data_IF_037160076063
#
_entry.id   IF_037160076063
#
_cell.length_a   1.000
_cell.length_b   1.000
_cell.length_c   1.000
_cell.angle_alpha   90.00
_cell.angle_beta   90.00
_cell.angle_gamma   90.00
#
_symmetry.space_group_name_H-M   'P 1'
#
loop_
_entity.id
_entity.type
_entity.pdbx_description
1 polymer ?
#
# COMPACT_ATOMS: atom_id res chain seq x y z
N UNK A 1 -51.35 -35.61 -34.65
CA UNK A 1 -49.83 -36.15 -33.70
C UNK A 1 -50.67 -37.14 -33.41
N UNK A 2 -49.80 -38.70 -34.03
CA UNK A 2 -49.82 -39.68 -33.83
C UNK A 2 -49.47 -39.78 -32.37
N UNK A 3 -50.39 -40.56 -31.36
CA UNK A 3 -50.57 -40.73 -29.64
C UNK A 3 -49.78 -41.67 -29.56
N UNK A 4 -48.16 -41.99 -29.03
CA UNK A 4 -47.85 -43.11 -28.97
C UNK A 4 -47.77 -43.34 -27.54
N UNK A 5 -48.71 -44.51 -27.24
CA UNK A 5 -48.71 -45.13 -25.62
C UNK A 5 -46.88 -45.57 -25.09
N UNK A 6 -45.91 -45.69 -25.98
CA UNK A 6 -44.29 -46.34 -25.74
C UNK A 6 -43.80 -44.81 -25.51
N UNK A 7 -43.83 -43.57 -26.43
CA UNK A 7 -42.95 -42.56 -26.64
C UNK A 7 -43.69 -41.29 -26.00
N UNK A 8 -43.90 -40.85 -24.99
CA UNK A 8 -44.70 -39.69 -24.86
C UNK A 8 -43.68 -37.84 -25.12
N UNK A 9 -44.21 -37.57 -26.19
CA UNK A 9 -43.04 -36.34 -26.29
C UNK A 9 -43.17 -35.04 -25.31
N UNK A 10 -44.74 -35.23 -25.40
CA UNK A 10 -45.21 -33.84 -24.31
C UNK A 10 -44.43 -33.98 -22.83
N UNK A 11 -44.40 -35.56 -22.01
CA UNK A 11 -43.43 -35.72 -20.87
C UNK A 11 -41.98 -35.50 -21.06
N UNK A 12 -41.19 -36.01 -22.59
CA UNK A 12 -40.13 -36.00 -22.85
C UNK A 12 -39.50 -34.14 -22.53
N UNK A 13 -40.60 -33.05 -23.24
CA UNK A 13 -40.84 -31.84 -23.43
C UNK A 13 -40.30 -31.40 -22.17
N UNK A 14 -41.80 -31.77 -21.11
CA UNK A 14 -41.70 -30.97 -20.08
C UNK A 14 -40.52 -31.50 -18.81
N UNK A 15 -40.16 -32.40 -19.36
CA UNK A 15 -38.64 -32.85 -18.16
C UNK A 15 -37.87 -32.16 -18.76
N UNK A 16 -37.26 -32.02 -19.97
CA UNK A 16 -36.42 -31.22 -20.74
C UNK A 16 -36.36 -29.82 -19.98
N UNK A 17 -37.73 -29.09 -19.64
CA UNK A 17 -38.16 -27.90 -19.24
C UNK A 17 -37.33 -27.83 -18.23
N UNK A 18 -37.93 -28.59 -16.91
CA UNK A 18 -38.29 -28.89 -15.69
C UNK A 18 -36.44 -28.84 -15.39
N UNK A 19 -35.70 -29.77 -16.14
CA UNK A 19 -34.00 -30.43 -16.04
C UNK A 19 -33.85 -28.80 -16.20
N UNK A 20 -34.19 -28.17 -17.30
CA UNK A 20 -32.95 -26.70 -17.13
C UNK A 20 -33.50 -25.69 -16.32
N UNK A 21 -34.81 -25.77 -16.08
CA UNK A 21 -35.27 -24.75 -14.72
C UNK A 21 -34.06 -25.58 -13.51
N UNK A 22 -34.46 -26.62 -13.06
CA UNK A 22 -33.75 -26.80 -12.20
C UNK A 22 -31.86 -26.60 -12.22
N UNK A 23 -31.34 -26.22 -12.75
CA UNK A 23 -30.10 -26.13 -13.41
C UNK A 23 -29.95 -24.49 -13.00
N UNK A 24 -31.14 -23.81 -14.04
CA UNK A 24 -31.15 -22.56 -13.67
C UNK A 24 -30.98 -21.99 -11.96
N UNK A 25 -31.74 -22.82 -11.53
CA UNK A 25 -32.08 -22.20 -10.10
C UNK A 25 -30.90 -22.62 -9.33
N UNK A 26 -29.85 -24.00 -9.37
CA UNK A 26 -28.93 -24.03 -8.84
C UNK A 26 -28.02 -23.39 -9.03
N UNK A 27 -27.78 -22.48 -10.19
CA UNK A 27 -26.71 -21.78 -10.96
C UNK A 27 -27.04 -20.17 -9.93
N UNK A 28 -28.64 -19.75 -9.87
CA UNK A 28 -29.03 -18.20 -9.31
C UNK A 28 -28.90 -18.84 -7.49
N UNK A 29 -28.92 -19.91 -7.25
CA UNK A 29 -28.83 -20.37 -5.60
C UNK A 29 -26.77 -19.83 -5.44
N UNK A 30 -26.19 -20.34 -6.43
CA UNK A 30 -24.69 -20.48 -6.13
C UNK A 30 -24.77 -19.01 -6.29
N UNK A 31 -25.16 -18.07 -7.04
CA UNK A 31 -24.56 -16.38 -7.12
C UNK A 31 -25.25 -16.17 -6.12
N UNK A 32 -26.13 -16.13 -5.12
CA UNK A 32 -26.73 -15.69 -4.02
C UNK A 32 -25.63 -15.77 -3.06
N UNK A 33 -25.40 -17.07 -2.88
CA UNK A 33 -24.52 -17.77 -1.60
C UNK A 33 -23.02 -16.83 -1.49
N UNK A 34 -22.75 -17.21 -3.27
CA UNK A 34 -21.45 -16.48 -3.24
C UNK A 34 -21.44 -14.95 -3.37
N UNK A 35 -22.04 -14.65 -3.63
CA UNK A 35 -22.22 -12.86 -4.26
C UNK A 35 -21.81 -12.62 -5.73
N UNK A 36 -20.85 -13.74 -6.04
CA UNK A 36 -20.39 -13.74 -7.54
C UNK A 36 -21.52 -14.23 -8.70
N UNK A 37 -21.52 -13.48 -9.86
CA UNK A 37 -21.83 -13.93 -11.03
C UNK A 37 -20.73 -14.79 -11.74
N UNK A 38 -19.63 -14.74 -11.59
CA UNK A 38 -18.53 -15.51 -11.74
C UNK A 38 -17.77 -16.15 -11.08
N UNK A 39 -17.84 -17.07 -10.63
CA UNK A 39 -17.08 -17.39 -9.54
C UNK A 39 -16.41 -18.78 -9.86
N UNK A 40 -16.11 -18.97 -11.38
CA UNK A 40 -15.21 -20.46 -11.99
C UNK A 40 -14.86 -19.36 -13.35
N UNK A 41 -14.12 -20.11 -13.71
CA UNK A 41 -13.75 -20.53 -15.19
C UNK A 41 -14.69 -20.87 -15.84
N UNK A 42 -15.76 -22.03 -14.86
CA UNK A 42 -16.77 -22.29 -16.11
C UNK A 42 -18.10 -21.10 -16.17
N UNK A 43 -18.35 -20.07 -15.31
CA UNK A 43 -19.45 -19.73 -15.69
C UNK A 43 -18.65 -18.54 -17.09
N UNK A 44 -17.39 -17.60 -16.36
CA UNK A 44 -17.68 -17.67 -17.75
C UNK A 44 -15.46 -17.23 -17.35
N UNK A 45 -14.66 -17.48 -18.41
CA UNK A 45 -13.30 -17.95 -18.46
C UNK A 45 -12.89 -16.38 -18.82
N UNK A 46 -13.05 -16.07 -19.93
CA UNK A 46 -12.33 -14.41 -19.70
C UNK A 46 -12.33 -14.01 -18.97
N UNK A 47 -14.17 -13.21 -18.01
CA UNK A 47 -13.94 -12.34 -17.08
C UNK A 47 -12.94 -13.23 -15.56
N UNK A 48 -13.77 -14.34 -15.49
CA UNK A 48 -12.48 -14.86 -14.34
C UNK A 48 -11.13 -14.60 -14.45
N UNK A 49 -10.25 -15.11 -15.56
CA UNK A 49 -9.06 -14.72 -15.77
C UNK A 49 -8.66 -13.69 -15.87
N UNK A 50 -9.15 -12.39 -16.26
CA UNK A 50 -8.92 -11.02 -15.73
C UNK A 50 -8.91 -10.59 -14.27
N UNK A 51 -10.16 -11.05 -13.70
CA UNK A 51 -10.43 -10.61 -12.31
C UNK A 51 -9.14 -11.54 -11.25
N UNK A 52 -8.91 -12.70 -12.08
CA UNK A 52 -7.52 -13.05 -11.44
C UNK A 52 -6.51 -12.54 -11.20
N UNK A 53 -6.16 -11.90 -12.67
CA UNK A 53 -4.64 -10.83 -13.05
C UNK A 53 -5.41 -9.69 -12.06
N UNK A 54 -5.96 -9.50 -11.84
CA UNK A 54 -6.37 -8.05 -11.53
C UNK A 54 -6.34 -8.55 -9.87
N UNK A 55 -6.71 -9.51 -9.38
CA UNK A 55 -6.06 -9.61 -7.96
C UNK A 55 -4.87 -10.29 -7.54
N UNK A 56 -3.93 -10.91 -8.58
CA UNK A 56 -2.72 -10.76 -8.67
C UNK A 56 -1.77 -9.83 -8.29
N UNK A 57 -2.52 -8.29 -9.29
CA UNK A 57 -1.68 -6.81 -9.11
C UNK A 57 -2.14 -6.48 -7.70
N UNK A 58 -3.47 -6.17 -7.34
CA UNK A 58 -4.09 -6.17 -5.79
C UNK A 58 -3.21 -6.59 -4.62
N UNK A 59 -2.68 -7.81 -4.68
CA UNK A 59 -1.86 -8.46 -3.75
C UNK A 59 -0.04 -7.99 -4.15
N UNK A 60 0.01 -7.33 -4.82
CA UNK A 60 1.36 -6.48 -5.39
C UNK A 60 1.49 -5.27 -4.91
N UNK A 61 0.18 -4.31 -4.77
CA UNK A 61 -0.11 -3.26 -4.83
C UNK A 61 -0.47 -2.64 -3.12
N UNK A 62 -0.74 -4.52 -2.08
CA UNK A 62 -0.51 -4.07 -1.05
C UNK A 62 1.02 -4.37 -0.43
N UNK A 63 1.83 -5.56 -1.15
CA UNK A 63 3.20 -5.25 -0.96
C UNK A 63 4.05 -3.92 -1.23
N UNK A 64 3.69 -3.27 -2.26
CA UNK A 64 4.08 -1.65 -2.57
C UNK A 64 3.41 -1.05 -1.31
N UNK A 65 2.50 -0.47 -1.02
CA UNK A 65 1.87 -0.09 0.44
C UNK A 65 2.49 -0.16 1.45
N UNK A 66 3.37 -1.14 1.42
CA UNK A 66 3.75 -1.78 3.08
C UNK A 66 5.35 -1.50 3.23
N UNK A 67 5.95 -1.76 1.69
CA UNK A 67 7.27 -0.94 1.42
C UNK A 67 7.03 0.68 1.45
N UNK A 68 6.26 1.43 0.88
CA UNK A 68 6.26 2.82 1.11
C UNK A 68 5.88 2.94 2.62
N UNK A 69 5.00 2.35 3.45
CA UNK A 69 4.70 2.37 5.07
C UNK A 69 6.00 2.48 5.63
N UNK A 70 6.96 1.40 5.16
CA UNK A 70 8.27 1.10 6.12
C UNK A 70 9.18 2.35 5.47
N UNK A 71 8.96 3.11 4.37
CA UNK A 71 10.04 3.80 3.84
C UNK A 71 9.73 5.33 4.09
N UNK A 72 8.37 5.03 5.05
CA UNK A 72 8.04 6.42 5.38
C UNK A 72 7.89 6.50 6.92
N UNK A 73 8.12 5.86 7.56
CA UNK A 73 8.46 5.59 8.92
C UNK A 73 10.00 6.12 8.90
N UNK A 74 10.86 5.45 8.53
CA UNK A 74 12.32 5.35 8.44
C UNK A 74 12.76 7.12 7.98
N UNK A 75 11.89 7.64 7.22
CA UNK A 75 11.87 9.02 6.81
C UNK A 75 11.60 10.21 7.98
N UNK A 76 10.49 9.79 8.57
CA UNK A 76 9.71 10.33 9.66
C UNK A 76 10.76 10.74 10.53
N UNK A 77 10.82 9.31 11.37
CA UNK A 77 12.71 9.43 12.17
C UNK A 77 13.43 10.15 12.06
N UNK A 78 13.99 10.15 10.68
CA UNK A 78 15.09 10.89 10.07
C UNK A 78 14.82 12.80 9.94
N UNK A 79 13.19 12.67 9.69
CA UNK A 79 12.95 14.39 9.90
C UNK A 79 12.93 14.82 11.36
N UNK A 80 12.52 13.84 12.30
CA UNK A 80 12.34 13.84 13.87
C UNK A 80 14.03 14.61 14.01
N UNK A 81 15.03 13.44 14.20
CA UNK A 81 16.05 13.60 14.18
C UNK A 81 17.16 14.51 13.53
N UNK A 82 16.61 15.09 12.45
CA UNK A 82 17.26 16.24 11.67
C UNK A 82 16.86 17.47 12.23
N UNK A 83 15.27 17.77 12.66
CA UNK A 83 15.17 18.68 13.17
C UNK A 83 15.19 18.99 14.81
N UNK A 84 15.13 17.99 15.45
CA UNK A 84 16.08 18.08 17.07
C UNK A 84 17.32 18.51 17.20
N UNK A 85 18.35 18.07 15.41
CA UNK A 85 19.52 18.55 15.41
C UNK A 85 19.56 20.03 15.42
N UNK A 86 18.79 20.65 14.63
CA UNK A 86 18.78 21.64 13.99
C UNK A 86 18.54 22.79 15.48
N UNK A 87 17.74 22.47 16.65
CA UNK A 87 17.56 23.01 17.60
C UNK A 87 18.66 23.14 18.60
N UNK A 88 19.23 22.01 17.95
CA UNK A 88 20.85 21.88 19.03
C UNK A 88 21.60 23.16 18.52
N UNK A 89 21.81 22.94 17.17
CA UNK A 89 22.78 23.63 16.16
C UNK A 89 22.60 25.03 16.72
N UNK A 90 21.53 25.43 16.94
CA UNK A 90 20.90 26.84 17.61
C UNK A 90 21.10 27.03 18.47
N UNK A 91 21.23 26.14 19.64
CA UNK A 91 21.67 26.28 20.87
C UNK A 91 23.64 26.70 21.23
N UNK A 92 23.73 25.48 20.68
CA UNK A 92 25.45 25.98 20.14
C UNK A 92 26.05 27.08 19.98
N UNK A 93 24.93 27.98 19.13
CA UNK A 93 25.82 28.60 17.81
C UNK A 93 25.17 30.34 19.04
N UNK A 94 24.44 30.26 19.72
CA UNK A 94 23.95 30.57 21.39
C UNK A 94 25.44 31.17 21.89
N UNK A 95 25.66 29.70 22.76
CA UNK A 95 26.83 29.57 23.09
C UNK A 95 27.64 30.01 22.60
N UNK A 96 28.54 29.87 21.32
CA UNK A 96 29.43 30.53 20.87
C UNK A 96 29.36 31.50 20.73
N UNK A 97 27.95 32.69 20.66
CA UNK A 97 28.66 34.21 20.74
C UNK A 97 28.58 34.43 22.23
N UNK A 98 28.22 34.00 22.84
CA UNK A 98 28.27 34.59 24.60
C UNK A 98 30.02 34.15 24.53
N UNK A 99 30.19 32.65 23.96
CA UNK A 99 32.14 32.87 24.60
C UNK A 99 32.80 33.73 23.66
N UNK A 100 32.46 33.97 22.70
CA UNK A 100 33.03 35.51 21.91
C UNK A 100 33.16 36.84 22.08
N UNK A 101 32.32 36.90 23.45
CA UNK A 101 32.68 38.14 24.17
C UNK A 101 34.32 38.07 24.82
N UNK A 102 34.58 39.33 24.34
CA UNK A 102 35.91 39.76 24.92
C UNK A 102 35.78 40.07 26.28
N UNK A 103 34.47 40.74 27.07
CA UNK A 103 34.16 41.17 28.24
C UNK A 103 34.19 40.15 29.38
N UNK A 104 34.09 38.54 28.62
CA UNK A 104 33.90 37.70 29.64
C UNK A 104 35.45 36.81 30.21
N UNK A 105 35.60 36.45 31.41
CA UNK A 105 36.12 35.75 31.99
C UNK A 105 36.44 34.47 31.69
N UNK A 106 38.07 33.81 31.89
CA UNK A 106 38.28 32.65 31.76
C UNK A 106 37.00 31.38 32.10
N UNK A 107 37.24 31.74 33.06
CA UNK A 107 36.20 30.54 34.17
C UNK A 107 34.56 30.71 33.66
N UNK A 108 34.19 31.92 33.26
CA UNK A 108 32.94 31.85 32.81
C UNK A 108 32.87 31.41 31.09
N UNK A 109 33.87 31.52 30.42
CA UNK A 109 34.17 30.69 28.67
C UNK A 109 34.36 29.22 29.28
N UNK A 110 34.79 28.75 30.07
CA UNK A 110 35.13 27.14 30.25
C UNK A 110 33.86 27.04 30.74
N UNK A 111 32.67 27.34 31.48
CA UNK A 111 31.46 26.95 31.74
C UNK A 111 30.73 26.69 30.58
N UNK A 112 30.82 27.95 29.51
CA UNK A 112 29.99 27.91 28.24
C UNK A 112 30.55 27.15 27.46
N UNK A 113 31.94 26.50 26.99
CA UNK A 113 32.56 25.50 26.75
C UNK A 113 31.95 24.10 26.88
N UNK A 114 32.12 24.01 28.26
CA UNK A 114 31.33 22.56 29.11
C UNK A 114 29.72 22.21 28.33
N UNK A 115 28.95 23.59 28.73
CA UNK A 115 27.74 23.39 27.38
C UNK A 115 27.45 22.86 26.44
N UNK A 116 28.68 23.76 25.79
CA UNK A 116 28.80 23.38 24.04
C UNK A 116 29.09 22.19 23.69
N UNK A 117 30.22 21.52 24.51
CA UNK A 117 30.63 20.42 24.25
C UNK A 117 29.75 19.38 25.25
N UNK A 118 28.63 19.36 25.73
CA UNK A 118 27.38 18.29 26.11
C UNK A 118 26.88 18.81 24.70
N UNK A 119 25.93 19.62 24.24
CA UNK A 119 25.23 20.11 23.14
C UNK A 119 26.11 19.05 22.07
N UNK A 120 27.38 19.26 21.95
CA UNK A 120 28.15 18.74 20.46
C UNK A 120 27.86 16.73 20.70
N UNK A 121 27.82 16.24 22.36
CA UNK A 121 27.81 15.14 22.59
C UNK A 121 26.32 14.64 22.05
N UNK A 122 25.43 15.78 22.54
CA UNK A 122 24.12 15.00 22.42
C UNK A 122 23.61 15.10 20.54
N UNK A 123 24.38 15.96 20.16
CA UNK A 123 24.08 15.73 18.02
C UNK A 123 24.65 14.26 18.25
N UNK A 124 25.58 13.46 18.19
CA UNK A 124 26.18 12.18 17.91
C UNK A 124 24.63 11.69 18.64
N UNK A 125 24.52 11.42 19.90
CA UNK A 125 23.55 10.58 20.43
C UNK A 125 22.41 10.68 19.71
N UNK A 126 21.64 11.64 19.32
CA UNK A 126 20.42 11.69 17.88
C UNK A 126 21.00 11.14 16.73
N UNK A 127 22.07 11.18 16.17
CA UNK A 127 22.53 10.69 15.06
C UNK A 127 22.42 9.00 15.13
N UNK A 128 22.79 8.58 16.24
CA UNK A 128 23.14 7.35 16.48
C UNK A 128 21.21 6.95 16.85
N UNK A 129 20.63 7.18 17.78
CA UNK A 129 19.60 7.31 18.01
C UNK A 129 18.22 7.49 17.07
N UNK A 130 18.84 7.69 15.99
CA UNK A 130 17.95 8.14 13.94
C UNK A 130 17.75 6.83 13.90
N UNK A 131 17.54 5.70 14.57
CA UNK A 131 17.52 4.38 13.88
C UNK A 131 15.97 3.77 13.70
N UNK A 132 15.64 3.55 12.35
CA UNK A 132 14.26 2.89 12.47
C UNK A 132 14.61 1.42 11.68
N UNK A 133 14.54 0.08 12.12
CA UNK A 133 14.45 -1.32 11.93
C UNK A 133 15.67 -1.29 11.25
N UNK A 134 17.07 -0.97 11.54
CA UNK A 134 17.99 -1.30 11.46
C UNK A 134 18.85 -0.24 10.01
N UNK A 135 17.82 0.67 9.85
CA UNK A 135 18.09 1.55 8.62
C UNK A 135 18.01 3.12 9.43
N UNK A 136 19.39 4.21 9.42
CA UNK A 136 19.66 5.35 9.93
C UNK A 136 19.56 5.77 8.84
N UNK A 137 18.72 7.08 8.95
CA UNK A 137 19.11 8.08 7.40
C UNK A 137 19.95 9.36 7.63
N UNK A 138 20.48 9.30 8.69
CA UNK A 138 20.95 10.77 9.61
C UNK A 138 22.65 9.88 9.58
N UNK A 139 22.78 8.74 9.89
CA UNK A 139 24.44 8.43 10.05
C UNK A 139 25.16 8.24 8.74
N UNK A 140 26.06 8.68 8.43
CA UNK A 140 26.99 8.71 7.42
C UNK A 140 26.95 6.74 6.56
N UNK A 141 27.02 6.02 7.32
CA UNK A 141 27.24 4.40 7.18
C UNK A 141 25.64 3.70 7.23
N UNK A 142 24.96 4.67 7.63
CA UNK A 142 23.51 4.19 8.06
C UNK A 142 22.59 3.57 6.79
N UNK A 143 23.11 3.56 5.62
CA UNK A 143 22.30 2.75 4.42
C UNK A 143 21.88 4.31 3.70
N UNK A 144 20.74 3.78 2.46
CA UNK A 144 19.31 4.44 2.08
C UNK A 144 18.29 3.69 2.30
N UNK A 145 17.00 4.16 1.92
CA UNK A 145 15.35 3.25 1.82
C UNK A 145 15.53 3.71 0.51
N UNK A 146 14.98 2.38 -0.03
CA UNK A 146 14.35 2.27 -1.25
C UNK A 146 13.51 1.30 -0.99
N UNK A 147 12.34 1.97 -1.31
CA UNK A 147 10.39 1.49 -1.53
C UNK A 147 10.27 1.31 -3.08
N UNK A 148 9.74 0.48 -2.66
CA UNK A 148 8.64 0.06 -4.12
C UNK A 148 7.91 1.02 -4.48
N UNK A 149 7.88 1.59 -6.08
CA UNK A 149 6.82 2.42 -6.37
C UNK A 149 5.60 2.43 -6.86
N UNK A 150 6.08 0.83 -7.88
CA UNK A 150 4.40 0.80 -8.15
C UNK A 150 5.43 -1.35 -9.30
N UNK A 151 4.32 -2.13 -9.43
CA UNK A 151 4.50 -2.88 -9.55
C UNK A 151 5.40 -3.32 -11.62
N UNK A 152 5.43 -1.60 -12.43
CA UNK A 152 6.20 -2.13 -12.91
C UNK A 152 8.15 -2.22 -13.23
N UNK A 153 8.13 -2.94 -14.01
CA UNK A 153 9.26 -3.17 -14.22
C UNK A 153 10.06 -1.61 -15.10
N UNK A 154 10.73 -1.46 -14.34
CA UNK A 154 11.80 -0.25 -14.86
C UNK A 154 12.35 -0.66 -16.10
N UNK A 155 13.23 -1.82 -16.04
CA UNK A 155 14.02 -2.14 -16.91
C UNK A 155 13.52 -3.04 -17.97
N UNK A 156 12.78 -2.19 -19.14
CA UNK A 156 12.42 -3.30 -20.12
C UNK A 156 13.23 -3.42 -21.02
N UNK A 157 14.68 -3.50 -20.64
CA UNK A 157 15.59 -3.85 -21.85
C UNK A 157 16.59 -5.36 -21.29
N UNK A 158 16.21 -5.93 -19.94
CA UNK A 158 16.09 -6.99 -19.86
C UNK A 158 14.95 -7.59 -19.40
N UNK A 159 15.14 -9.00 -20.12
CA UNK A 159 14.02 -10.47 -20.18
C UNK A 159 14.26 -10.98 -18.83
N UNK A 160 15.06 -11.13 -18.21
CA UNK A 160 15.46 -12.04 -17.04
C UNK A 160 15.61 -11.74 -15.75
N UNK A 161 15.57 -10.17 -15.58
CA UNK A 161 15.60 -9.91 -14.36
C UNK A 161 14.50 -8.95 -14.16
N UNK A 162 13.55 -9.18 -13.01
CA UNK A 162 12.41 -8.24 -12.59
C UNK A 162 13.54 -6.82 -11.93
N UNK A 163 13.42 -5.99 -12.13
CA UNK A 163 14.09 -4.51 -11.54
C UNK A 163 12.76 -3.86 -11.07
N UNK A 164 12.21 -3.66 -10.07
CA UNK A 164 10.52 -2.58 -9.68
C UNK A 164 11.17 -1.03 -9.66
N UNK A 165 10.29 -0.39 -10.36
CA UNK A 165 10.76 1.14 -10.42
C UNK A 165 10.42 1.07 -8.45
N UNK A 166 11.80 1.97 -8.08
CA UNK A 166 11.50 2.07 -6.89
C UNK A 166 11.86 3.72 -6.48
N UNK A 167 11.32 4.26 -4.86
CA UNK A 167 11.51 5.29 -4.47
C UNK A 167 12.78 5.29 -3.61
N UNK A 168 13.97 5.87 -3.67
CA UNK A 168 15.09 6.35 -3.10
C UNK A 168 14.82 7.45 -2.66
N UNK A 169 15.11 7.04 -0.89
CA UNK A 169 15.57 8.61 0.11
C UNK A 169 17.25 8.31 0.70
N UNK A 170 17.88 8.94 -0.02
CA UNK A 170 19.23 9.30 -0.38
C UNK A 170 19.30 9.52 1.89
N UNK A 171 20.93 8.53 1.95
CA UNK A 171 21.21 9.19 3.44
C UNK A 171 21.88 10.28 3.62
N UNK A 172 21.68 10.76 4.37
CA UNK A 172 21.80 12.47 4.58
C UNK A 172 23.83 12.96 5.63
N UNK A 173 23.79 11.86 6.32
CA UNK A 173 24.97 12.28 7.22
C UNK A 173 25.10 13.26 7.70
N UNK A 174 24.58 12.93 9.26
CA UNK A 174 24.44 14.12 10.16
C UNK A 174 25.68 13.79 11.00
N UNK A 175 26.76 13.11 10.73
CA UNK A 175 27.99 13.05 11.59
C UNK A 175 28.38 14.08 12.13
N UNK A 176 29.03 14.28 13.15
CA UNK A 176 30.10 15.34 13.21
C UNK A 176 31.52 15.46 12.78
N UNK A 177 31.39 16.84 12.26
CA UNK A 177 33.51 16.67 11.32
C UNK A 177 32.54 16.09 10.16
N UNK A 178 31.44 15.83 9.68
CA UNK A 178 30.60 15.27 8.08
C UNK A 178 30.75 16.44 6.87
N UNK A 179 30.18 16.20 6.01
CA UNK A 179 29.83 17.21 5.13
C UNK A 179 28.93 17.95 5.51
N UNK A 180 27.57 17.48 6.24
CA UNK A 180 26.95 18.09 6.44
C UNK A 180 26.80 19.03 7.79
N UNK A 181 27.24 18.30 8.60
CA UNK A 181 27.69 19.06 10.17
C UNK A 181 28.94 18.68 9.85
N UNK A 182 29.44 20.28 9.25
CA UNK A 182 31.12 20.77 9.36
C UNK A 182 31.90 20.78 10.77
N UNK A 183 31.15 21.17 12.18
CA UNK A 183 31.39 21.29 13.33
C UNK A 183 32.28 19.75 13.89
N UNK A 184 33.40 19.76 13.92
CA UNK A 184 34.19 18.64 14.28
C UNK A 184 33.77 17.60 15.76
N UNK A 185 33.97 16.35 16.05
CA UNK A 185 33.71 15.94 17.04
C UNK A 185 35.25 16.70 18.52
N UNK A 186 35.60 16.94 17.90
CA UNK A 186 36.48 17.61 19.20
C UNK A 186 36.45 18.80 19.14
N UNK A 187 35.16 19.63 18.89
CA UNK A 187 35.33 21.56 18.60
C UNK A 187 35.05 21.80 19.93
N UNK A 188 35.45 23.24 20.72
CA UNK A 188 35.48 23.52 21.23
C UNK A 188 35.97 24.96 21.15
N UNK A 189 34.66 25.70 22.36
CA UNK A 189 34.66 27.57 22.24
C UNK A 189 35.66 27.91 23.17
N UNK A 190 36.68 27.45 23.96
CA UNK A 190 37.73 27.44 25.04
C UNK A 190 38.32 29.06 24.92
N UNK A 191 38.65 29.52 23.94
CA UNK A 191 39.08 30.58 23.45
C UNK A 191 37.85 31.93 22.68
N UNK A 192 38.57 33.31 23.08
CA UNK A 192 37.29 34.04 22.59
C UNK A 192 37.53 33.52 20.60
N UNK A 193 38.94 33.40 19.78
CA UNK A 193 39.41 33.15 18.47
C UNK A 193 38.96 31.73 18.17
N UNK A 194 38.57 31.11 18.66
CA UNK A 194 38.04 29.42 18.98
C UNK A 194 36.26 29.54 19.07
N UNK A 195 35.86 30.61 19.64
CA UNK A 195 34.37 30.67 19.83
C UNK A 195 33.93 31.66 18.07
N UNK A 196 34.73 32.64 18.04
CA UNK A 196 34.65 33.02 16.62
C UNK A 196 34.88 32.34 15.40
N UNK A 197 35.54 31.49 15.29
CA UNK A 197 35.57 30.88 14.29
C UNK A 197 34.43 29.53 14.41
N UNK A 198 33.91 28.90 15.57
CA UNK A 198 33.14 28.25 15.83
C UNK A 198 31.42 28.88 15.32
N UNK A 199 31.38 30.22 15.14
CA UNK A 199 30.08 30.56 14.78
C UNK A 199 29.98 30.61 12.84
N UNK A 200 31.12 31.22 12.09
CA UNK A 200 31.08 30.90 11.02
C UNK A 200 31.12 29.74 10.49
N UNK A 201 31.14 28.15 11.31
CA UNK A 201 31.13 27.25 11.03
C UNK A 201 29.37 26.72 11.22
N UNK A 202 29.48 27.14 12.30
CA UNK A 202 27.74 26.91 12.75
C UNK A 202 26.87 27.03 11.41
N UNK A 203 27.08 28.66 10.99
CA UNK A 203 26.20 29.29 10.19
C UNK A 203 26.56 28.33 8.93
N UNK A 204 27.73 27.83 8.36
CA UNK A 204 27.94 27.05 7.22
C UNK A 204 26.96 25.36 7.51
N UNK A 205 27.06 24.90 8.71
CA UNK A 205 26.46 24.03 8.77
C UNK A 205 25.07 24.06 8.97
N UNK A 206 24.35 25.16 9.96
CA UNK A 206 22.60 25.70 8.99
C UNK A 206 22.33 25.62 8.26
N UNK A 207 23.29 26.00 7.31
CA UNK A 207 22.89 26.12 5.57
C UNK A 207 22.49 24.77 5.53
N UNK A 208 23.50 23.99 5.45
CA UNK A 208 23.76 22.78 4.83
C UNK A 208 22.34 21.79 5.52
N UNK A 209 22.08 22.18 7.02
CA UNK A 209 21.48 21.24 7.71
C UNK A 209 19.54 22.16 6.65
N UNK A 210 19.45 23.25 6.87
CA UNK A 210 18.63 23.68 6.23
C UNK A 210 17.82 22.95 4.50
N UNK A 211 18.86 22.19 3.91
CA UNK A 211 19.18 21.93 2.75
C UNK A 211 18.30 20.27 3.08
N UNK A 212 19.14 19.80 4.19
CA UNK A 212 18.76 18.28 4.40
C UNK A 212 17.78 18.74 4.63
N UNK A 213 17.09 19.27 5.38
CA UNK A 213 15.57 19.38 6.18
C UNK A 213 14.54 19.33 5.27
N UNK A 214 14.91 20.19 3.94
CA UNK A 214 14.03 20.79 2.96
C UNK A 214 13.89 19.31 1.98
N UNK A 215 15.35 18.29 1.85
CA UNK A 215 15.27 16.87 1.06
C UNK A 215 14.56 15.84 1.99
N UNK A 216 14.82 15.66 2.80
CA UNK A 216 14.12 15.07 4.23
C UNK A 216 12.40 15.31 3.65
N UNK A 217 12.37 16.14 4.01
CA UNK A 217 10.40 16.80 3.64
C UNK A 217 10.03 16.62 2.66
N UNK A 218 10.67 16.80 1.41
CA UNK A 218 10.53 16.53 0.27
C UNK A 218 10.10 15.10 -0.64
N UNK A 219 11.26 13.72 0.18
CA UNK A 219 10.80 12.91 0.06
C UNK A 219 10.05 12.17 1.13
N UNK A 220 9.35 12.31 1.90
CA UNK A 220 8.15 12.28 3.42
C UNK A 220 6.94 12.85 2.17
N UNK A 221 6.93 13.56 1.54
CA UNK A 221 6.23 14.32 0.42
C UNK A 221 5.88 13.23 -0.09
N UNK A 222 6.93 13.20 -1.30
CA UNK A 222 6.55 12.17 -2.40
C UNK A 222 6.25 10.62 -2.09
N UNK A 223 6.53 9.77 -0.67
CA UNK A 223 6.60 9.11 -0.16
C UNK A 223 5.12 9.00 0.26
N UNK A 224 4.36 10.03 0.72
CA UNK A 224 2.69 10.22 1.05
C UNK A 224 1.71 10.47 -0.40
N UNK A 225 2.67 11.18 -1.04
CA UNK A 225 1.82 11.00 -2.93
C UNK A 225 1.60 9.58 -3.14
N UNK A 226 2.52 9.42 -3.22
CA UNK A 226 3.15 7.78 -3.52
C UNK A 226 1.51 7.08 -2.86
N UNK A 227 1.87 6.50 -1.42
CA UNK A 227 0.62 6.00 -0.53
C UNK A 227 -0.45 6.23 -1.33
N UNK A 228 -1.12 7.17 -1.03
CA UNK A 228 -2.35 7.57 -1.52
C UNK A 228 -2.56 7.40 -3.22
N UNK A 229 -1.69 7.80 -4.22
CA UNK A 229 -1.66 7.24 -5.37
C UNK A 229 -1.85 5.84 -5.70
N UNK A 230 -1.23 4.87 -4.80
CA UNK A 230 -1.19 3.01 -4.83
C UNK A 230 -2.32 2.95 -4.01
N UNK A 231 -3.28 3.61 -3.08
CA UNK A 231 -4.44 3.23 -1.83
C UNK A 231 -5.68 3.89 -3.24
N UNK A 232 -5.68 4.59 -3.83
CA UNK A 232 -6.93 5.15 -5.14
C UNK A 232 -6.82 3.69 -6.20
N UNK A 233 -5.04 3.56 -6.75
CA UNK A 233 -5.14 2.91 -7.45
C UNK A 233 -5.69 1.29 -7.00
N UNK A 234 -5.40 0.45 -5.97
CA UNK A 234 -6.27 -0.33 -5.20
C UNK A 234 -7.49 -0.19 -5.42
N UNK A 235 -8.59 0.80 -5.23
CA UNK A 235 -9.78 0.86 -5.07
C UNK A 235 -9.96 0.80 -6.61
N UNK A 236 -9.78 1.51 -7.21
CA UNK A 236 -10.27 0.99 -8.54
C UNK A 236 -9.73 -0.04 -9.02
N UNK A 237 -8.80 -0.85 -8.47
CA UNK A 237 -9.13 -2.12 -9.28
C UNK A 237 -9.63 -3.48 -8.57
N UNK A 238 -10.50 -2.91 -6.94
CA UNK A 238 -11.38 -3.67 -6.70
C UNK A 238 -12.74 -3.38 -7.39
N UNK A 239 -12.63 -2.22 -7.37
CA UNK A 239 -13.89 -1.73 -8.00
C UNK A 239 -13.96 -2.68 -9.39
N UNK A 240 -12.91 -2.32 -10.18
CA UNK A 240 -12.98 -2.63 -11.25
C UNK A 240 -13.20 -4.45 -11.32
N UNK A 241 -12.89 -5.45 -10.21
CA UNK A 241 -13.04 -6.88 -10.26
C UNK A 241 -14.57 -6.87 -9.86
N UNK A 242 -15.53 -5.75 -8.80
CA UNK A 242 -16.26 -6.00 -8.61
C UNK A 242 -17.41 -5.98 -9.80
N UNK A 243 -17.13 -4.67 -10.91
CA UNK A 243 -17.81 -4.66 -12.45
C UNK A 243 -17.87 -6.23 -13.00
N UNK A 244 -16.46 -6.50 -12.85
CA UNK A 244 -16.45 -8.05 -13.68
C UNK A 244 -17.05 -9.54 -13.30
N UNK A 245 -17.02 -9.38 -11.87
CA UNK A 245 -17.72 -10.84 -10.91
C UNK A 245 -18.62 -10.85 -10.16
N UNK A 246 -18.85 -9.72 -9.93
CA UNK A 246 -20.29 -9.18 -8.39
C UNK A 246 -21.08 -9.40 -9.30
N UNK A 247 -22.46 -10.28 -8.60
CA UNK A 247 -23.32 -10.82 -8.38
C UNK A 247 -24.58 -9.25 -8.33
N UNK A 248 -25.38 -9.06 -8.94
CA UNK A 248 -26.60 -8.18 -8.53
C UNK A 248 -27.53 -8.99 -8.06
N UNK A 249 -27.58 -8.58 -6.59
CA UNK A 249 -28.19 -9.73 -6.19
C UNK A 249 -29.91 -9.45 -5.57
N UNK A 250 -30.20 -7.85 -6.20
CA UNK A 250 -31.40 -7.94 -6.09
C UNK A 250 -32.18 -8.61 -7.87
N UNK A 251 -31.39 -8.64 -8.52
CA UNK A 251 -31.75 -9.28 -9.77
C UNK A 251 -31.68 -10.96 -9.62
N UNK A 252 -30.45 -11.23 -8.86
CA UNK A 252 -31.04 -12.58 -8.41
C UNK A 252 -31.94 -13.15 -8.07
N UNK A 253 -31.74 -12.68 -7.06
CA UNK A 253 -32.92 -12.84 -6.22
C UNK A 253 -34.46 -12.71 -6.84
N UNK A 254 -35.18 -11.94 -7.32
CA UNK A 254 -36.04 -12.10 -8.46
C UNK A 254 -35.94 -12.78 -9.63
N UNK A 255 -35.08 -13.23 -9.86
CA UNK A 255 -34.95 -14.07 -10.84
C UNK A 255 -34.75 -15.53 -9.99
N UNK A 256 -34.47 -16.07 -9.14
CA UNK A 256 -34.74 -17.21 -7.88
C UNK A 256 -36.25 -17.44 -8.18
N UNK A 257 -36.88 -16.61 -7.49
CA UNK A 257 -38.62 -16.22 -7.21
C UNK A 257 -39.36 -17.09 -8.63
N UNK A 258 -38.93 -16.65 -9.88
CA UNK A 258 -39.27 -16.71 -10.69
C UNK A 258 -39.04 -18.09 -11.21
N UNK A 259 -37.79 -18.55 -11.22
CA UNK A 259 -37.37 -20.11 -11.19
C UNK A 259 -38.44 -20.92 -10.72
N UNK A 260 -38.30 -20.51 -8.91
CA UNK A 260 -39.15 -21.14 -8.11
C UNK A 260 -40.49 -21.17 -8.59
N UNK A 261 -41.51 -20.57 -8.93
CA UNK A 261 -42.52 -21.19 -9.80
C UNK A 261 -42.17 -21.70 -11.33
N UNK A 262 -41.69 -21.20 -11.94
CA UNK A 262 -41.37 -22.05 -13.21
C UNK A 262 -41.04 -23.68 -12.48
N UNK A 263 -40.37 -23.93 -11.44
CA UNK A 263 -40.20 -25.31 -11.25
C UNK A 263 -41.90 -25.60 -10.91
N UNK A 264 -42.01 -24.99 -10.39
CA UNK A 264 -43.93 -25.86 -9.76
C UNK A 264 -44.93 -25.79 -10.83
N UNK A 265 -44.52 -25.04 -11.65
CA UNK A 265 -45.40 -24.86 -13.25
C UNK A 265 -44.99 -26.46 -13.94
N UNK A 266 -44.19 -26.12 -13.98
CA UNK A 266 -43.16 -27.30 -14.67
C UNK A 266 -43.62 -28.94 -13.97
N UNK A 267 -43.76 -29.24 -12.93
CA UNK A 267 -44.43 -30.36 -11.97
C UNK A 267 -45.33 -30.87 -12.46
N UNK A 268 -46.47 -29.72 -12.50
CA UNK A 268 -47.60 -29.35 -12.71
C UNK A 268 -47.81 -30.21 -14.39
N UNK A 269 -47.00 -29.16 -15.02
CA UNK A 269 -46.90 -29.79 -16.72
C UNK A 269 -46.73 -31.56 -16.71
N UNK A 270 -46.00 -31.28 -15.76
CA UNK A 270 -45.27 -33.05 -16.25
C UNK A 270 -46.13 -33.82 -15.79
N UNK A 271 -46.98 -33.54 -14.67
CA UNK A 271 -47.97 -34.20 -14.29
C UNK A 271 -49.27 -34.50 -15.35
N UNK A 272 -49.55 -33.25 -15.80
CA UNK A 272 -50.79 -33.27 -17.11
C UNK A 272 -50.09 -34.34 -18.27
N UNK A 273 -48.88 -34.06 -18.70
CA UNK A 273 -48.65 -34.76 -20.00
C UNK A 273 -48.23 -36.10 -20.01
N UNK A 274 -48.44 -36.41 -18.04
CA UNK A 274 -48.36 -38.00 -17.98
C UNK A 274 -49.71 -38.84 -18.39
N UNK A 275 -50.99 -38.12 -17.51
CA UNK A 275 -52.03 -38.07 -17.81
C UNK A 275 -52.76 -38.17 -19.25
N UNK A 276 -52.09 -37.48 -20.06
CA UNK A 276 -52.93 -37.66 -21.55
C UNK A 276 -52.75 -39.42 -22.10
N UNK A 277 -51.85 -40.24 -21.49
CA UNK A 277 -51.72 -42.04 -22.03
C UNK A 277 -52.52 -42.17 -21.52
N UNK A 278 -52.71 -41.93 -20.70
CA UNK A 278 -53.80 -43.03 -19.20
C UNK A 278 -55.16 -42.85 -19.32
N UNK A 279 -55.78 -41.36 -19.93
CA UNK A 279 -57.14 -41.24 -20.94
C UNK A 279 -57.64 -42.01 -22.12
N UNK A 280 -56.28 -42.64 -22.80
CA UNK A 280 -55.94 -43.47 -24.13
C UNK A 280 -56.64 -45.21 -23.88
N UNK A 281 -55.72 -45.46 -22.70
CA UNK A 281 -55.95 -46.65 -21.98
C UNK A 281 -57.09 -46.77 -21.23
N UNK A 282 -58.05 -46.00 -20.69
CA UNK A 282 -59.42 -45.93 -20.16
C UNK A 282 -60.11 -46.23 -21.33
N UNK A 283 -60.35 -46.08 -22.43
CA UNK A 283 -60.60 -46.46 -23.49
C UNK A 283 -60.73 -47.65 -23.95
N UNK A 284 -59.88 -48.45 -23.61
CA UNK A 284 -59.30 -49.69 -24.04
C UNK A 284 -59.84 -50.37 -23.43
N UNK A 285 -60.42 -50.01 -21.75
CA UNK A 285 -61.07 -51.10 -21.11
C UNK A 285 -62.25 -51.60 -20.88
#
# INVERSE_FOLDING_TARGET
>A
MAFSVNTNVGAMAALQSLNDTNKGLSQVQSRINTGLKVASTKDDSASYTIAQGLRGDMGGLSAVSSSLSRAKSVTDVAVAGAEQISDVVNQMKAKAYQAADAGIDTATRDALNSDFVALRDQITTIVNSSDFNGTNLLKASGGTVTALQSLQDSDTSSATTWNPDSLSVANQGLDLGGTTITIASGATISTQATAQAMIDTITTTQGKLKTTLSTLGAASRKIDAQSTFTSKLSDVIEGGIGNLVDADLAKESAKLQALQVKQQLGVQALSIANQAPSTITSLFR
#
